data_IF_030404075858
#
_entry.id   IF_030404075858
#
_cell.length_a   1.000
_cell.length_b   1.000
_cell.length_c   1.000
_cell.angle_alpha   90.00
_cell.angle_beta   90.00
_cell.angle_gamma   90.00
#
_symmetry.space_group_name_H-M   'P 1'
#
loop_
_entity.id
_entity.type
_entity.pdbx_description
1 polymer ?
#
# COMPACT_ATOMS: atom_id res chain seq x y z
N UNK A 1 -21.13 -0.25 13.59
CA UNK A 1 -20.80 1.67 13.58
C UNK A 1 -21.75 2.27 14.61
N UNK A 2 -21.36 3.08 15.37
CA UNK A 2 -22.26 3.57 16.17
C UNK A 2 -21.57 5.48 16.12
N UNK A 3 -20.27 5.12 16.73
CA UNK A 3 -19.43 6.28 16.55
C UNK A 3 -18.00 5.92 16.22
N UNK A 4 -17.40 6.61 14.97
CA UNK A 4 -16.50 6.56 14.63
C UNK A 4 -15.44 7.60 14.68
N UNK A 5 -13.80 7.52 15.13
CA UNK A 5 -12.95 7.96 14.80
C UNK A 5 -12.32 8.17 13.30
N UNK A 6 -12.21 9.09 12.61
CA UNK A 6 -11.76 9.37 11.57
C UNK A 6 -10.18 10.34 11.73
N UNK A 7 -9.69 9.32 11.23
CA UNK A 7 -8.27 9.83 11.37
C UNK A 7 -7.70 9.86 9.79
N UNK A 8 -7.99 10.87 9.57
CA UNK A 8 -7.34 11.69 8.35
C UNK A 8 -7.64 13.24 8.02
N UNK A 9 -6.85 13.43 6.51
CA UNK A 9 -7.28 15.57 6.22
C UNK A 9 -8.02 15.50 5.04
N UNK A 10 -7.90 16.65 5.23
CA UNK A 10 -8.32 16.94 3.06
C UNK A 10 -9.16 16.31 2.80
N UNK A 11 -9.50 16.13 1.55
CA UNK A 11 -10.21 15.47 0.61
C UNK A 11 -11.02 14.21 1.60
N UNK A 12 -9.58 13.41 1.96
CA UNK A 12 -10.05 12.18 2.77
C UNK A 12 -11.22 12.29 3.62
N UNK A 13 -10.82 13.05 4.95
CA UNK A 13 -11.49 13.45 5.73
C UNK A 13 -12.89 13.97 5.52
N UNK A 14 -13.11 14.84 4.70
CA UNK A 14 -14.46 15.41 4.33
C UNK A 14 -15.26 14.23 3.35
N UNK A 15 -14.76 13.51 2.76
CA UNK A 15 -15.30 12.67 2.09
C UNK A 15 -15.78 11.19 3.21
N UNK A 16 -15.12 11.04 4.55
CA UNK A 16 -15.22 10.04 5.53
C UNK A 16 -16.61 10.89 6.76
N UNK A 17 -16.71 12.22 6.47
CA UNK A 17 -17.39 12.66 7.61
C UNK A 17 -18.78 12.84 7.44
N UNK A 18 -18.80 13.17 5.67
CA UNK A 18 -20.23 12.89 4.62
C UNK A 18 -20.69 11.96 4.61
N UNK A 19 -19.93 10.99 4.21
CA UNK A 19 -20.63 9.27 4.53
C UNK A 19 -20.92 9.09 5.91
N UNK A 20 -20.28 9.20 6.69
CA UNK A 20 -20.31 8.98 8.29
C UNK A 20 -22.16 9.37 8.40
N UNK A 21 -21.85 10.98 8.16
CA UNK A 21 -23.31 11.47 8.37
C UNK A 21 -24.49 11.01 7.66
N UNK A 22 -24.41 10.77 6.20
CA UNK A 22 -25.77 10.07 5.13
C UNK A 22 -25.90 8.77 6.30
N UNK A 23 -24.79 7.91 6.73
CA UNK A 23 -25.56 6.82 7.26
C UNK A 23 -25.61 7.23 9.11
N UNK A 24 -25.88 8.06 9.65
CA UNK A 24 -26.45 8.77 11.10
C UNK A 24 -25.48 8.32 12.12
N UNK A 25 -23.60 7.89 11.70
CA UNK A 25 -22.68 7.64 12.06
C UNK A 25 -22.51 9.04 13.14
N UNK A 26 -22.14 8.89 14.20
CA UNK A 26 -21.41 9.87 14.94
C UNK A 26 -20.11 9.88 14.85
N UNK A 27 -19.55 10.86 14.87
CA UNK A 27 -17.92 11.01 14.05
C UNK A 27 -17.10 11.61 15.41
N UNK A 28 -15.93 11.04 15.60
CA UNK A 28 -14.80 12.12 16.39
C UNK A 28 -14.01 12.12 15.43
N UNK A 29 -13.56 13.45 14.73
CA UNK A 29 -12.63 13.75 13.67
C UNK A 29 -11.44 14.25 14.81
N UNK A 30 -9.85 13.36 13.98
CA UNK A 30 -9.01 13.91 14.71
C UNK A 30 -7.83 15.01 13.71
N UNK A 31 -7.40 16.09 13.99
CA UNK A 31 -6.97 16.89 12.97
C UNK A 31 -5.45 17.41 13.55
N UNK A 32 -4.47 18.23 12.79
CA UNK A 32 -3.66 18.88 13.31
C UNK A 32 -4.27 20.46 13.64
N UNK A 33 -3.42 20.92 14.54
CA UNK A 33 -3.92 22.32 14.54
C UNK A 33 -3.85 23.18 12.79
N UNK A 34 -2.85 23.05 12.34
CA UNK A 34 -3.16 23.64 11.08
C UNK A 34 -4.45 22.89 10.27
N UNK A 35 -4.97 21.77 10.56
CA UNK A 35 -6.18 21.07 9.65
C UNK A 35 -7.96 21.57 10.76
N UNK A 36 -7.59 22.39 11.94
CA UNK A 36 -8.63 22.82 12.23
C UNK A 36 -9.75 23.31 11.74
N UNK A 37 -9.59 24.35 11.20
CA UNK A 37 -10.29 24.86 10.60
C UNK A 37 -10.38 24.32 8.96
N UNK A 38 -10.86 23.17 8.71
CA UNK A 38 -11.62 22.17 7.26
C UNK A 38 -12.16 22.33 6.99
N UNK A 39 -12.91 21.92 5.60
CA UNK A 39 -14.45 21.76 5.20
C UNK A 39 -14.86 20.45 5.89
N UNK A 40 -14.02 19.55 6.44
CA UNK A 40 -14.18 18.35 7.31
C UNK A 40 -14.83 18.60 8.49
N UNK A 41 -13.84 19.36 9.23
CA UNK A 41 -14.68 19.97 10.37
C UNK A 41 -16.04 20.90 10.33
N UNK A 42 -16.38 21.64 9.01
CA UNK A 42 -17.34 22.82 9.13
C UNK A 42 -18.32 21.46 8.81
N UNK A 43 -18.32 20.17 8.57
CA UNK A 43 -19.56 19.06 7.90
C UNK A 43 -20.20 18.55 9.64
N UNK A 44 -19.58 18.64 10.67
CA UNK A 44 -19.83 18.39 11.92
C UNK A 44 -20.69 19.15 12.30
N UNK A 45 -21.32 18.43 13.41
CA UNK A 45 -23.02 18.33 13.49
C UNK A 45 -22.78 18.89 15.64
N UNK A 46 -23.49 19.36 16.08
CA UNK A 46 -23.71 19.17 17.79
C UNK A 46 -23.13 17.74 18.13
N UNK A 47 -23.67 16.63 17.41
CA UNK A 47 -23.08 15.37 18.16
C UNK A 47 -21.88 15.17 17.75
N UNK A 48 -20.87 15.62 16.94
CA UNK A 48 -20.28 15.29 16.68
C UNK A 48 -18.81 16.07 17.44
N UNK A 49 -17.78 15.32 17.55
CA UNK A 49 -16.59 15.87 18.10
C UNK A 49 -15.11 16.75 17.25
N UNK A 50 -14.70 17.24 17.21
CA UNK A 50 -13.38 17.41 16.75
C UNK A 50 -12.36 17.57 17.76
N UNK A 51 -11.36 17.42 17.76
CA UNK A 51 -9.92 17.07 18.70
C UNK A 51 -8.89 17.29 17.76
N UNK A 52 -7.95 18.11 18.42
CA UNK A 52 -6.48 18.65 17.71
C UNK A 52 -5.52 17.03 18.38
N UNK A 53 -4.93 16.87 17.50
CA UNK A 53 -3.78 15.32 17.76
C UNK A 53 -2.57 16.21 17.97
N UNK A 54 -2.27 17.56 17.73
CA UNK A 54 -1.00 17.96 17.95
C UNK A 54 -0.63 18.72 17.20
N UNK A 55 0.45 19.18 16.79
CA UNK A 55 1.14 20.60 15.94
C UNK A 55 1.31 20.30 14.39
N UNK A 56 2.08 21.26 13.91
CA UNK A 56 2.09 21.26 12.70
C UNK A 56 2.87 20.35 11.61
N UNK A 57 3.57 19.60 12.37
CA UNK A 57 4.08 18.74 11.40
C UNK A 57 3.27 17.06 11.49
N UNK A 58 3.33 16.06 10.48
CA UNK A 58 2.60 14.76 10.84
C UNK A 58 3.55 14.16 12.23
N UNK A 59 4.46 14.16 12.39
CA UNK A 59 5.28 13.48 13.54
C UNK A 59 4.85 13.85 14.60
N UNK A 60 3.83 15.16 14.92
CA UNK A 60 3.62 15.89 15.85
C UNK A 60 2.03 15.68 16.18
N UNK A 61 1.38 15.17 15.00
CA UNK A 61 0.17 14.77 14.97
C UNK A 61 -0.63 13.51 14.27
N UNK A 62 -0.62 13.34 12.98
CA UNK A 62 -1.06 11.85 12.47
C UNK A 62 -0.39 10.73 13.03
N UNK A 63 0.84 10.97 13.11
CA UNK A 63 1.63 9.66 13.06
C UNK A 63 2.08 9.31 14.39
N UNK A 64 1.70 10.30 15.27
CA UNK A 64 1.24 10.06 16.88
C UNK A 64 0.48 8.86 16.90
N UNK A 65 0.26 7.53 16.96
CA UNK A 65 -0.25 6.94 17.30
C UNK A 65 -0.95 6.33 18.70
N UNK A 66 -0.15 6.88 19.43
CA UNK A 66 -0.36 7.53 21.13
C UNK A 66 -2.08 8.11 21.27
N UNK A 67 -1.23 9.71 21.27
CA UNK A 67 -2.55 10.64 20.61
C UNK A 67 -3.77 10.28 19.99
N UNK A 68 -3.65 9.66 18.99
CA UNK A 68 -4.69 9.27 18.50
C UNK A 68 -5.83 8.15 19.00
N UNK A 69 -4.92 6.91 19.81
CA UNK A 69 -5.38 6.33 20.29
C UNK A 69 -6.06 6.17 21.82
N UNK A 70 -5.38 7.54 22.57
CA UNK A 70 -6.24 8.10 23.51
C UNK A 70 -7.23 8.74 23.54
N UNK A 71 -7.75 9.58 22.04
CA UNK A 71 -8.82 9.95 21.81
C UNK A 71 -10.22 9.20 21.71
N UNK A 72 -9.22 8.07 20.69
CA UNK A 72 -10.23 7.17 20.58
C UNK A 72 -11.09 6.48 21.71
N UNK A 73 -10.14 6.46 22.89
CA UNK A 73 -10.52 5.56 24.04
C UNK A 73 -11.53 7.03 25.16
N UNK A 74 -10.79 7.96 25.47
CA UNK A 74 -11.58 9.09 25.63
C UNK A 74 -12.92 9.28 25.09
N UNK A 75 -13.09 9.40 23.77
CA UNK A 75 -14.46 9.57 23.31
C UNK A 75 -15.01 7.87 22.92
N UNK A 76 -14.76 6.97 23.05
CA UNK A 76 -15.45 6.11 23.53
C UNK A 76 -16.11 5.22 22.12
N UNK A 77 -15.20 5.70 21.18
CA UNK A 77 -15.62 4.90 19.50
C UNK A 77 -15.47 3.58 19.78
N UNK A 78 -16.43 3.32 18.85
CA UNK A 78 -16.62 1.98 18.41
C UNK A 78 -15.73 1.61 17.29
N UNK A 79 -15.12 2.44 16.84
CA UNK A 79 -14.73 1.93 15.47
C UNK A 79 -13.68 2.90 14.73
N UNK A 80 -12.91 2.85 14.27
CA UNK A 80 -11.63 3.95 13.68
C UNK A 80 -11.27 3.87 12.51
N UNK A 81 -11.77 4.65 11.88
CA UNK A 81 -11.34 4.80 10.14
C UNK A 81 -9.84 5.29 9.87
N UNK A 82 -9.05 4.36 9.74
CA UNK A 82 -7.21 5.62 9.30
C UNK A 82 -7.62 6.13 8.69
N UNK A 83 -8.39 6.09 7.41
CA UNK A 83 -7.89 7.41 6.07
C UNK A 83 -7.08 6.53 5.28
N UNK A 84 -6.47 7.09 4.70
CA UNK A 84 -5.32 7.16 3.52
C UNK A 84 -3.77 7.57 4.02
N UNK A 85 -2.72 6.83 3.93
CA UNK A 85 -1.07 7.35 4.52
C UNK A 85 -1.31 7.19 5.73
N UNK A 86 -0.52 7.60 6.30
CA UNK A 86 -0.08 8.19 8.05
C UNK A 86 -0.48 6.82 8.58
N UNK A 87 -1.19 5.94 9.31
CA UNK A 87 -0.88 5.05 10.23
C UNK A 87 -2.14 3.87 9.09
N UNK A 88 -2.78 4.08 8.31
CA UNK A 88 -3.61 3.37 7.69
C UNK A 88 -3.12 1.75 7.19
N UNK A 89 -1.52 2.25 7.26
CA UNK A 89 -0.58 0.41 6.65
C UNK A 89 0.05 0.22 7.41
N UNK A 90 -0.14 0.59 9.06
CA UNK A 90 0.79 0.31 10.14
C UNK A 90 0.41 -1.21 11.08
N UNK A 91 0.73 -2.15 10.52
CA UNK A 91 0.39 -3.34 11.32
C UNK A 91 0.37 -2.93 13.02
N UNK A 92 1.61 -2.23 13.41
CA UNK A 92 1.72 -2.19 14.97
C UNK A 92 0.57 -1.49 15.56
N UNK A 93 0.04 -0.45 14.68
CA UNK A 93 -1.00 0.45 15.07
C UNK A 93 -2.87 0.24 15.29
N UNK A 94 -2.60 -0.66 14.20
CA UNK A 94 -3.81 -1.67 13.92
C UNK A 94 -4.18 -2.43 15.18
N UNK A 95 -2.80 -3.14 15.00
CA UNK A 95 -2.95 -4.29 16.47
C UNK A 95 -3.32 -3.43 18.00
N UNK A 96 -3.17 -2.17 18.12
CA UNK A 96 -2.60 -1.62 19.05
C UNK A 96 -4.12 -1.29 19.58
N UNK A 97 -5.08 -0.95 18.36
CA UNK A 97 -6.73 -0.40 17.92
C UNK A 97 -7.02 -1.53 18.86
N UNK A 98 -6.96 -2.26 18.12
CA UNK A 98 -7.94 -3.43 18.11
C UNK A 98 -7.70 -4.10 19.69
N UNK A 99 -6.41 -4.19 19.65
CA UNK A 99 -6.34 -4.60 21.31
C UNK A 99 -7.01 -3.40 22.54
N UNK A 100 -7.53 -2.65 22.31
CA UNK A 100 -8.30 -1.63 23.16
C UNK A 100 -9.78 -2.33 22.79
N UNK A 101 -10.05 -3.31 22.01
CA UNK A 101 -11.33 -3.60 21.80
C UNK A 101 -11.99 -2.70 20.87
N UNK A 102 -11.33 -1.43 19.88
CA UNK A 102 -11.98 -0.95 19.12
C UNK A 102 -11.73 -1.55 17.90
N UNK A 103 -12.85 -1.27 16.29
CA UNK A 103 -12.79 -2.22 15.43
C UNK A 103 -11.73 -1.15 14.78
N UNK A 104 -11.05 -1.35 14.43
CA UNK A 104 -10.19 -1.27 13.22
C UNK A 104 -10.46 -1.27 11.35
N UNK A 105 -11.15 -0.42 11.00
CA UNK A 105 -11.26 -0.31 9.99
C UNK A 105 -10.73 -0.01 8.84
N UNK A 106 -10.66 -1.40 8.42
CA UNK A 106 -9.11 -2.06 7.86
C UNK A 106 -8.77 -3.40 7.24
N UNK A 107 -7.92 -4.24 6.78
CA UNK A 107 -7.55 -5.60 6.43
C UNK A 107 -7.21 -5.94 8.36
N UNK A 108 -7.28 -7.33 8.27
CA UNK A 108 -6.46 -7.93 9.36
C UNK A 108 -4.99 -7.75 9.22
N UNK A 109 -4.56 -7.53 10.76
CA UNK A 109 -2.92 -7.61 10.94
C UNK A 109 -1.97 -8.25 10.26
N UNK A 110 -2.46 -9.80 10.46
CA UNK A 110 -2.01 -10.73 9.67
C UNK A 110 -1.73 -10.44 8.11
N UNK A 111 -3.08 -9.84 7.26
CA UNK A 111 -2.55 -9.86 6.12
C UNK A 111 -2.29 -8.36 6.10
N UNK A 112 -2.16 -7.71 6.82
CA UNK A 112 -0.73 -6.45 6.51
C UNK A 112 0.41 -6.96 6.99
N UNK A 113 0.77 -7.54 7.86
CA UNK A 113 2.15 -7.95 7.88
C UNK A 113 2.93 -8.86 7.12
N UNK A 114 1.69 -9.75 6.42
CA UNK A 114 2.38 -10.97 5.18
C UNK A 114 2.44 -9.93 3.65
N UNK A 115 1.32 -8.16 3.52
CA UNK A 115 1.52 -8.20 2.38
C UNK A 115 2.10 -6.53 2.62
N UNK A 116 3.07 -6.04 3.87
CA UNK A 116 3.22 -5.07 3.99
C UNK A 116 5.00 -5.33 3.49
N UNK A 117 5.13 -6.10 3.81
CA UNK A 117 6.94 -6.58 3.23
C UNK A 117 6.80 -7.01 1.95
N UNK A 118 7.61 -6.67 1.35
CA UNK A 118 7.77 -7.12 -0.65
C UNK A 118 7.98 -8.49 -0.66
N UNK A 119 8.89 -8.67 0.03
CA UNK A 119 9.24 -10.25 0.07
C UNK A 119 8.44 -10.99 0.36
N UNK A 120 7.81 -10.41 1.24
CA UNK A 120 6.51 -12.04 1.82
C UNK A 120 5.72 -12.27 0.74
N UNK A 121 5.26 -10.65 0.61
CA UNK A 121 4.07 -10.29 -0.69
C UNK A 121 4.09 -11.40 -1.98
N UNK A 122 5.80 -11.12 -2.47
CA UNK A 122 6.22 -11.67 -3.54
C UNK A 122 6.03 -13.45 -3.43
N UNK A 123 6.65 -13.55 -2.33
CA UNK A 123 6.68 -15.17 -1.92
C UNK A 123 5.36 -15.57 -1.85
N UNK A 124 4.53 -15.48 -1.71
CA UNK A 124 2.96 -15.05 -1.36
C UNK A 124 2.38 -15.10 -2.39
N UNK A 125 2.20 -14.54 -3.59
CA UNK A 125 2.03 -14.40 -4.74
C UNK A 125 2.26 -15.76 -5.94
N UNK A 126 3.80 -16.25 -5.17
CA UNK A 126 4.02 -17.53 -5.85
C UNK A 126 3.79 -18.41 -6.09
N UNK A 127 3.57 -19.22 -4.23
CA UNK A 127 3.17 -20.16 -3.74
C UNK A 127 1.87 -20.48 -4.04
N UNK A 128 0.84 -19.24 -4.25
CA UNK A 128 -0.50 -18.80 -4.84
C UNK A 128 -0.89 -19.05 -6.44
N UNK A 129 0.37 -19.37 -7.25
CA UNK A 129 0.34 -19.18 -8.52
C UNK A 129 -0.35 -17.77 -9.07
N UNK A 130 0.02 -17.01 -8.64
CA UNK A 130 -0.18 -15.54 -8.94
C UNK A 130 1.54 -15.00 -10.01
N UNK A 131 1.74 -14.88 -11.12
CA UNK A 131 2.58 -14.20 -11.63
C UNK A 131 3.04 -13.21 -11.05
N UNK A 132 4.40 -13.11 -11.07
CA UNK A 132 5.22 -12.25 -10.21
C UNK A 132 6.41 -11.55 -11.29
N UNK A 133 7.02 -10.96 -10.79
CA UNK A 133 7.84 -10.26 -11.91
C UNK A 133 8.99 -11.10 -12.04
N UNK A 134 9.98 -11.60 -12.31
CA UNK A 134 11.37 -12.32 -12.38
C UNK A 134 11.69 -11.31 -11.64
N UNK A 135 12.96 -12.21 -10.27
CA UNK A 135 13.61 -11.73 -10.18
C UNK A 135 14.75 -12.95 -9.07
N UNK A 136 15.06 -11.83 -7.80
CA UNK A 136 15.57 -12.57 -6.66
C UNK A 136 14.60 -12.96 -5.69
N UNK A 137 13.42 -12.70 -5.79
CA UNK A 137 12.48 -12.78 -4.87
C UNK A 137 13.54 -12.76 -3.43
N UNK A 138 14.54 -12.38 -2.99
CA UNK A 138 14.90 -11.96 -2.11
C UNK A 138 16.05 -11.63 -2.04
N UNK A 139 16.90 -11.06 -0.76
CA UNK A 139 18.34 -10.34 -0.61
C UNK A 139 19.05 -10.98 -1.22
N UNK A 140 19.81 -10.22 -1.75
CA UNK A 140 21.36 -10.72 -2.71
C UNK A 140 22.24 -10.34 -2.25
N UNK A 141 23.73 -10.87 -1.62
CA UNK A 141 24.95 -10.50 -0.50
C UNK A 141 25.93 -10.45 -1.29
N UNK A 142 25.74 -11.84 -2.44
CA UNK A 142 27.26 -12.49 -3.04
C UNK A 142 26.83 -12.19 -4.13
N UNK A 143 28.00 -10.96 -4.57
CA UNK A 143 27.96 -10.03 -6.48
C UNK A 143 28.61 -11.33 -7.52
N UNK A 144 29.09 -12.41 -6.75
CA UNK A 144 29.01 -13.24 -8.28
C UNK A 144 27.79 -14.45 -7.87
N UNK A 145 27.32 -14.75 -6.99
CA UNK A 145 25.89 -15.18 -7.51
C UNK A 145 24.80 -14.46 -7.78
N UNK A 146 24.83 -13.01 -7.55
CA UNK A 146 23.77 -12.18 -8.18
C UNK A 146 24.02 -12.29 -9.43
N UNK A 147 25.58 -11.88 -9.78
CA UNK A 147 25.39 -12.32 -11.19
C UNK A 147 25.24 -13.41 -12.30
N UNK A 148 25.21 -14.45 -12.11
CA UNK A 148 24.70 -15.53 -12.01
C UNK A 148 23.33 -15.53 -12.01
N UNK A 149 22.48 -14.95 -11.26
CA UNK A 149 21.23 -14.82 -11.08
C UNK A 149 20.08 -13.67 -12.02
N UNK A 150 20.99 -12.77 -12.23
CA UNK A 150 20.68 -11.81 -13.46
C UNK A 150 20.62 -12.29 -15.03
N UNK A 151 21.70 -12.72 -15.28
CA UNK A 151 22.02 -13.50 -16.50
C UNK A 151 20.69 -15.01 -16.72
N UNK A 152 20.30 -15.23 -15.88
CA UNK A 152 19.34 -16.48 -15.65
C UNK A 152 18.01 -15.62 -16.16
N UNK A 153 17.93 -14.72 -15.52
CA UNK A 153 16.55 -13.63 -15.40
C UNK A 153 16.71 -13.24 -16.58
N UNK A 154 18.11 -12.29 -17.66
CA UNK A 154 17.86 -11.98 -18.80
C UNK A 154 18.09 -10.62 -18.74
N UNK A 155 18.75 -9.69 -19.18
CA UNK A 155 19.28 -8.21 -19.21
C UNK A 155 17.68 -7.84 -20.17
N UNK A 156 17.73 -6.31 -19.99
CA UNK A 156 17.68 -5.12 -18.34
C UNK A 156 17.20 -5.87 -17.27
N UNK A 157 17.93 -5.63 -16.85
CA UNK A 157 17.25 -5.97 -14.81
C UNK A 157 17.33 -4.57 -14.42
N UNK A 158 16.92 -4.89 -12.79
CA UNK A 158 17.03 -3.51 -11.54
C UNK A 158 18.02 -3.92 -11.01
N UNK A 159 18.39 -3.23 -10.21
CA UNK A 159 18.65 -3.51 -8.87
C UNK A 159 18.34 -2.44 -7.61
N UNK A 160 17.54 -2.76 -7.34
CA UNK A 160 16.80 -2.30 -6.26
C UNK A 160 17.37 -2.49 -4.20
N UNK A 161 17.49 -1.39 -3.91
CA UNK A 161 17.69 -1.14 -2.39
C UNK A 161 16.63 -1.96 -1.51
N UNK A 162 16.41 -2.97 -0.27
CA UNK A 162 15.67 -3.48 -0.08
C UNK A 162 14.65 -2.45 0.72
N UNK A 163 15.04 -1.32 1.29
CA UNK A 163 14.99 -0.38 2.24
C UNK A 163 15.18 0.85 1.22
N UNK A 164 14.35 0.57 0.50
CA UNK A 164 14.57 1.91 -0.76
C UNK A 164 12.63 2.56 -0.93
N UNK A 165 12.87 4.23 -1.41
CA UNK A 165 11.99 4.81 -1.76
C UNK A 165 12.03 6.05 -2.44
N UNK A 166 11.13 6.49 -3.22
CA UNK A 166 11.26 7.53 -3.64
C UNK A 166 12.11 7.61 -5.19
N UNK A 167 12.48 6.74 -5.40
CA UNK A 167 13.30 6.26 -6.85
C UNK A 167 15.05 6.32 -6.24
N UNK A 168 15.11 6.20 -4.81
CA UNK A 168 16.61 6.15 -4.70
C UNK A 168 16.67 4.71 -4.63
N UNK A 169 18.39 4.01 -4.54
CA UNK A 169 18.72 3.17 -4.53
C UNK A 169 18.25 1.66 -5.63
N UNK A 170 17.99 2.73 -6.82
CA UNK A 170 17.85 1.71 -8.21
C UNK A 170 18.57 2.09 -8.73
N UNK A 171 18.72 0.96 -9.80
CA UNK A 171 19.49 1.25 -10.82
C UNK A 171 19.42 0.08 -11.72
N UNK A 172 19.32 0.57 -13.22
CA UNK A 172 18.95 -0.19 -14.72
C UNK A 172 20.27 -0.94 -15.33
N UNK A 173 20.20 -2.19 -15.03
CA UNK A 173 21.51 -2.78 -15.13
C UNK A 173 21.57 -3.22 -16.94
N UNK A 174 21.98 -2.81 -18.07
CA UNK A 174 21.39 -3.13 -19.32
C UNK A 174 22.68 -4.48 -20.06
N UNK A 175 23.70 -4.72 -19.56
CA UNK A 175 24.58 -5.96 -19.97
C UNK A 175 25.14 -6.37 -18.69
N UNK A 176 25.67 -7.31 -18.80
CA UNK A 176 26.73 -7.89 -17.47
C UNK A 176 27.99 -7.18 -17.41
N UNK A 177 28.47 -6.20 -18.05
CA UNK A 177 29.23 -5.56 -17.93
C UNK A 177 29.06 -4.61 -16.99
N UNK A 178 28.59 -4.01 -16.25
CA UNK A 178 27.91 -3.05 -15.63
C UNK A 178 27.72 -3.67 -14.34
N UNK A 179 27.59 -5.02 -14.17
CA UNK A 179 26.43 -5.53 -13.37
C UNK A 179 27.24 -5.24 -11.79
N UNK A 180 28.83 -5.43 -11.65
CA UNK A 180 29.62 -5.72 -10.14
C UNK A 180 29.53 -4.66 -10.21
N UNK A 181 29.55 -3.25 -11.21
CA UNK A 181 30.22 -1.84 -10.64
C UNK A 181 28.83 -1.71 -10.13
N UNK A 182 27.63 -1.44 -10.52
CA UNK A 182 26.17 -0.90 -10.11
C UNK A 182 25.44 -1.59 -9.02
N UNK A 183 25.94 -2.68 -9.24
CA UNK A 183 25.94 -3.61 -7.82
C UNK A 183 26.56 -3.04 -6.31
N UNK A 184 27.39 -2.82 -6.51
CA UNK A 184 28.26 -2.23 -5.20
C UNK A 184 27.66 -0.77 -5.11
N UNK A 185 27.40 -0.36 -6.33
CA UNK A 185 27.23 0.95 -6.08
C UNK A 185 25.53 1.36 -5.27
N UNK A 186 25.07 0.32 -6.12
CA UNK A 186 23.39 0.46 -5.36
C UNK A 186 23.25 0.52 -3.38
N UNK A 187 24.14 -0.61 -3.51
CA UNK A 187 24.38 -1.43 -1.74
C UNK A 187 25.17 -0.35 -1.13
N UNK A 188 26.28 0.60 -1.09
CA UNK A 188 26.63 1.80 -0.83
C UNK A 188 25.77 3.24 -0.68
N UNK A 189 24.98 3.12 -1.78
CA UNK A 189 23.86 4.18 -1.52
C UNK A 189 22.77 4.07 -0.51
N UNK A 190 22.69 2.56 -0.66
CA UNK A 190 21.40 2.28 0.20
C UNK A 190 21.92 2.76 1.61
N UNK A 191 23.49 2.14 1.70
CA UNK A 191 23.87 1.93 3.18
C UNK A 191 23.71 3.53 3.79
N UNK A 192 24.40 4.10 2.43
CA UNK A 192 24.00 5.81 3.44
C UNK A 192 23.17 6.46 3.55
N UNK A 193 21.60 5.86 2.69
CA UNK A 193 20.79 6.41 3.09
C UNK A 193 19.81 6.10 3.77
N UNK A 194 19.37 4.65 4.20
CA UNK A 194 18.46 3.81 4.88
C UNK A 194 19.50 3.50 5.84
N UNK A 195 20.80 3.09 6.29
CA UNK A 195 21.40 2.61 6.85
C UNK A 195 21.64 0.89 6.81
N UNK A 196 20.88 0.59 5.58
CA UNK A 196 20.85 -1.36 5.39
C UNK A 196 21.27 -0.63 3.69
N UNK A 197 22.34 -1.83 3.33
CA UNK A 197 23.30 -2.02 1.87
C UNK A 197 22.20 -3.13 1.56
N UNK A 198 21.41 -3.92 1.82
CA UNK A 198 20.56 -4.81 1.33
C UNK A 198 20.05 -4.21 -0.19
N UNK A 199 20.24 -5.60 -0.75
CA UNK A 199 19.55 -5.16 -2.21
C UNK A 199 18.74 -6.48 -2.85
N UNK A 200 18.19 -6.05 -3.85
CA UNK A 200 17.29 -7.38 -4.86
C UNK A 200 17.32 -7.13 -6.08
N UNK A 201 16.99 -7.94 -6.86
CA UNK A 201 17.08 -8.37 -8.45
C UNK A 201 15.49 -7.93 -9.08
N UNK A 202 15.27 -7.52 -10.12
CA UNK A 202 14.07 -7.56 -10.46
C UNK A 202 14.44 -7.38 -12.15
N UNK A 203 13.88 -8.24 -12.48
CA UNK A 203 13.48 -7.82 -14.44
C UNK A 203 13.09 -6.47 -14.61
N UNK A 204 13.90 -5.86 -15.64
CA UNK A 204 13.71 -4.57 -15.95
C UNK A 204 12.78 -4.43 -17.48
N UNK A 205 11.04 -3.95 -16.99
CA UNK A 205 10.25 -4.16 -17.59
C UNK A 205 10.01 -2.81 -18.54
N UNK A 206 10.63 -3.04 -20.08
CA UNK A 206 10.58 -1.63 -20.98
C UNK A 206 9.38 -1.07 -21.15
N UNK A 207 7.97 -1.71 -21.66
CA UNK A 207 6.84 -2.06 -22.38
C UNK A 207 5.95 -2.00 -20.99
N UNK A 208 6.21 -1.59 -20.07
CA UNK A 208 5.07 -2.00 -18.76
C UNK A 208 3.91 -1.39 -19.00
N UNK A 209 2.39 -1.76 -18.58
CA UNK A 209 1.06 -1.41 -18.13
C UNK A 209 1.15 -1.29 -16.76
N UNK A 210 0.76 -0.58 -15.53
CA UNK A 210 0.61 -0.73 -14.31
C UNK A 210 -0.91 -0.67 -14.44
N UNK A 211 -1.20 -2.30 -14.02
CA UNK A 211 -2.65 -2.37 -14.64
C UNK A 211 -2.85 -2.42 -12.55
N UNK A 212 -4.45 -2.36 -11.96
CA UNK A 212 -4.50 -2.93 -10.85
C UNK A 212 -6.24 -3.12 -10.49
N UNK A 213 -6.25 -4.08 -9.88
CA UNK A 213 -7.68 -4.74 -9.27
C UNK A 213 -8.04 -4.42 -8.25
N UNK A 214 -9.29 -3.02 -8.07
CA UNK A 214 -10.22 -2.61 -7.12
C UNK A 214 -10.96 -3.67 -6.71
N UNK A 215 -10.81 -3.67 -5.00
CA UNK A 215 -12.02 -5.08 -4.60
C UNK A 215 -12.48 -4.73 -3.24
N UNK A 216 -13.45 -5.22 -2.83
CA UNK A 216 -13.72 -4.86 -1.42
C UNK A 216 -14.27 -7.04 -0.91
N UNK A 217 -13.67 -7.36 0.61
CA UNK A 217 -14.24 -8.57 0.68
C UNK A 217 -14.37 -7.97 2.58
N UNK A 218 -15.95 -8.60 2.28
CA UNK A 218 -16.19 -9.16 3.68
C UNK A 218 -15.72 -10.17 4.91
N UNK A 219 -16.26 -10.09 6.47
CA UNK A 219 -15.79 -10.74 7.05
C UNK A 219 -16.05 -12.29 6.92
N UNK A 220 -17.01 -12.44 5.79
CA UNK A 220 -17.74 -13.56 5.05
C UNK A 220 -17.24 -14.65 3.93
N UNK A 221 -16.76 -13.91 3.72
CA UNK A 221 -15.22 -14.36 2.47
C UNK A 221 -16.24 -13.76 1.07
N UNK A 222 -16.81 -13.06 0.86
CA UNK A 222 -17.49 -12.53 -0.25
C UNK A 222 -16.79 -11.60 -0.76
N UNK A 223 -16.24 -11.68 -1.62
CA UNK A 223 -15.54 -10.78 -2.73
C UNK A 223 -15.82 -10.65 -4.05
N UNK A 224 -15.74 -9.37 -3.91
CA UNK A 224 -16.60 -7.83 -5.18
C UNK A 224 -14.86 -7.43 -5.15
N UNK A 225 -15.45 -8.04 -6.85
CA UNK A 225 -14.25 -7.00 -8.14
C UNK A 225 -15.12 -5.62 -8.40
N UNK A 226 -14.27 -4.48 -7.89
CA UNK A 226 -14.75 -2.87 -8.19
C UNK A 226 -14.71 -3.00 -9.81
N UNK A 227 -13.36 -3.57 -10.10
CA UNK A 227 -13.19 -2.85 -11.66
C UNK A 227 -11.39 -2.95 -11.55
N UNK A 228 -11.66 -2.61 -12.98
CA UNK A 228 -9.66 -2.73 -13.10
C UNK A 228 -9.43 -1.12 -13.94
N UNK A 229 -7.92 -0.73 -13.40
CA UNK A 229 -8.11 0.57 -13.80
C UNK A 229 -6.68 0.51 -14.49
N UNK A 230 -6.23 1.41 -15.48
CA UNK A 230 -4.98 1.60 -16.02
C UNK A 230 -4.65 2.75 -15.62
N UNK A 231 -3.34 2.84 -14.72
CA UNK A 231 -2.86 3.59 -14.41
C UNK A 231 -1.10 3.67 -14.70
N UNK A 232 -0.96 3.86 -16.05
CA UNK A 232 0.50 3.76 -17.11
C UNK A 232 1.28 5.10 -17.05
N UNK A 233 0.12 5.68 -17.30
CA UNK A 233 0.56 7.81 -17.17
C UNK A 233 0.86 7.73 -15.90
N UNK A 234 1.81 8.13 -15.44
CA UNK A 234 2.85 8.20 -14.52
C UNK A 234 4.13 10.00 -14.49
N UNK A 235 3.75 10.43 -13.87
CA UNK A 235 5.41 11.17 -13.85
C UNK A 235 5.97 11.03 -12.50
N UNK A 236 7.04 10.62 -12.67
CA UNK A 236 7.94 10.28 -11.19
C UNK A 236 7.65 9.08 -10.26
N UNK A 237 6.90 7.82 -10.85
CA UNK A 237 6.00 7.10 -10.31
C UNK A 237 5.01 8.14 -9.63
N UNK A 238 4.32 8.90 -9.84
CA UNK A 238 2.95 9.51 -9.56
C UNK A 238 1.69 9.12 -10.69
N UNK A 239 0.91 8.57 -10.15
CA UNK A 239 -0.45 8.31 -11.31
C UNK A 239 -0.84 9.73 -11.82
N UNK A 240 -1.16 9.99 -13.07
CA UNK A 240 -1.31 11.39 -13.46
C UNK A 240 -2.44 10.94 -13.74
N UNK A 241 -2.91 9.88 -14.67
CA UNK A 241 -3.95 9.55 -15.46
C UNK A 241 -4.62 7.80 -15.23
N UNK A 242 -5.66 7.73 -15.01
CA UNK A 242 -6.16 6.57 -14.78
C UNK A 242 -7.44 6.17 -15.35
N UNK A 243 -7.53 5.23 -15.84
CA UNK A 243 -8.53 4.59 -16.80
C UNK A 243 -8.93 3.86 -16.67
N UNK A 244 -10.69 3.67 -16.53
CA UNK A 244 -11.19 2.30 -16.07
C UNK A 244 -12.67 2.23 -17.59
N UNK A 245 -12.22 0.59 -17.97
CA UNK A 245 -11.55 -0.19 -18.06
C UNK A 245 -10.47 0.09 -18.41
N UNK A 246 -9.76 -0.69 -18.43
CA UNK A 246 -8.27 -0.30 -18.98
C UNK A 246 -8.17 -1.22 -20.88
N UNK A 247 -7.77 -0.12 -21.43
CA UNK A 247 -8.00 -0.12 -22.93
C UNK A 247 -6.97 -2.00 -23.72
N UNK A 248 -6.42 -2.27 -22.95
CA UNK A 248 -5.28 -2.89 -23.66
C UNK A 248 -6.37 -4.68 -22.92
N UNK A 249 -7.03 -4.69 -21.73
CA UNK A 249 -7.31 -6.02 -21.33
C UNK A 249 -8.31 -5.96 -21.97
N UNK A 250 -8.11 -7.93 -22.72
CA UNK A 250 -9.86 -8.28 -23.30
C UNK A 250 -10.26 -9.32 -22.29
N UNK A 251 -11.55 -9.47 -22.36
CA UNK A 251 -12.53 -10.19 -21.59
C UNK A 251 -11.68 -11.20 -21.05
N UNK A 252 -10.80 -12.19 -21.86
CA UNK A 252 -10.65 -13.33 -21.40
C UNK A 252 -8.93 -12.83 -20.33
N UNK A 253 -8.58 -12.09 -20.45
CA UNK A 253 -7.26 -11.62 -19.51
C UNK A 253 -7.89 -10.73 -18.75
N UNK A 254 -8.69 -10.56 -18.41
CA UNK A 254 -9.44 -9.71 -17.48
C UNK A 254 -9.91 -10.32 -16.51
N UNK A 255 -10.99 -11.91 -16.91
CA UNK A 255 -11.17 -12.95 -16.16
C UNK A 255 -10.29 -13.69 -15.58
N UNK A 256 -9.42 -13.66 -16.19
CA UNK A 256 -7.80 -14.88 -15.48
C UNK A 256 -7.55 -13.95 -14.45
N UNK A 257 -6.76 -12.46 -14.94
CA UNK A 257 -6.68 -11.33 -13.45
C UNK A 257 -7.17 -11.62 -12.64
N UNK A 258 -8.86 -11.46 -12.51
CA UNK A 258 -9.66 -11.75 -11.58
C UNK A 258 -9.80 -12.54 -10.24
N UNK A 259 -9.79 -13.74 -11.46
CA UNK A 259 -9.68 -15.18 -10.51
C UNK A 259 -8.37 -15.02 -9.98
N UNK A 260 -7.67 -14.60 -10.00
CA UNK A 260 -6.26 -14.72 -9.28
C UNK A 260 -5.78 -13.77 -8.37
N UNK A 261 -6.82 -12.32 -8.50
CA UNK A 261 -6.84 -11.98 -7.77
C UNK A 261 -7.93 -12.23 -6.57
N UNK A 262 -9.02 -13.10 -6.71
CA UNK A 262 -9.79 -12.95 -5.54
C UNK A 262 -9.12 -14.59 -4.75
N UNK A 263 -8.78 -15.60 -5.83
CA UNK A 263 -7.64 -16.95 -5.01
C UNK A 263 -6.56 -16.20 -3.65
N UNK A 264 -6.24 -15.27 -4.09
CA UNK A 264 -4.74 -14.71 -3.57
C UNK A 264 -5.40 -14.10 -2.42
N UNK A 265 -6.79 -13.30 -2.41
CA UNK A 265 -6.83 -12.06 -0.90
C UNK A 265 -7.69 -13.35 0.19
N UNK A 266 -8.14 -14.22 -0.74
CA UNK A 266 -9.16 -15.36 -0.41
C UNK A 266 -8.16 -15.98 0.90
N UNK A 267 -6.83 -16.53 0.18
CA UNK A 267 -5.87 -17.01 0.48
C UNK A 267 -5.02 -16.71 2.01
N UNK A 268 -5.00 -15.47 2.10
CA UNK A 268 -4.18 -14.21 2.57
C UNK A 268 -5.16 -13.84 3.83
N UNK A 269 -6.58 -14.09 3.67
CA UNK A 269 -7.23 -13.85 4.59
C UNK A 269 -7.69 -12.19 4.79
N UNK A 270 -7.71 -11.67 3.30
CA UNK A 270 -7.60 -10.52 3.24
C UNK A 270 -9.44 -10.00 3.58
N UNK A 271 -9.38 -8.94 4.18
CA UNK A 271 -10.80 -8.07 4.61
C UNK A 271 -10.98 -6.43 4.40
N UNK A 272 -11.76 -5.99 4.11
CA UNK A 272 -12.19 -4.69 3.62
C UNK A 272 -11.93 -4.25 2.01
N UNK A 273 -11.46 -2.50 1.84
CA UNK A 273 -10.78 -2.86 0.50
C UNK A 273 -9.69 -2.54 0.46
N UNK A 274 -9.22 -3.19 -0.78
CA UNK A 274 -7.72 -3.62 -1.73
C UNK A 274 -7.83 -3.33 -2.89
N UNK A 275 -6.22 -3.06 -3.04
CA UNK A 275 -6.13 -3.04 -4.54
C UNK A 275 -4.96 -3.81 -4.57
N UNK A 276 -5.01 -4.55 -5.56
CA UNK A 276 -3.89 -5.57 -6.29
C UNK A 276 -3.58 -5.22 -7.85
N UNK A 277 -2.29 -4.86 -7.69
CA UNK A 277 -1.19 -3.85 -8.54
C UNK A 277 -0.37 -5.11 -9.33
N UNK A 278 -0.37 -4.97 -10.74
CA UNK A 278 -0.07 -6.04 -11.24
C UNK A 278 1.02 -4.85 -12.81
N UNK A 279 2.17 -5.25 -13.08
CA UNK A 279 2.37 -5.19 -14.25
C UNK A 279 2.10 -6.00 -15.67
N UNK A 280 1.51 -5.24 -16.70
CA UNK A 280 1.02 -5.98 -17.78
C UNK A 280 2.25 -5.35 -19.13
N UNK A 281 2.31 -6.54 -19.67
CA UNK A 281 3.38 -6.64 -20.65
C UNK A 281 2.91 -7.70 -21.88
N UNK A 282 2.88 -7.66 -22.84
CA UNK A 282 2.94 -8.61 -23.90
C UNK A 282 1.68 -10.21 -23.97
N UNK A 283 0.22 -9.09 -23.34
CA UNK A 283 -0.27 -10.46 -22.63
C UNK A 283 -0.34 -11.04 -21.41
N UNK A 284 1.13 -10.82 -20.67
CA UNK A 284 1.28 -11.38 -19.50
C UNK A 284 1.01 -10.27 -18.28
N UNK A 285 1.19 -10.92 -16.90
CA UNK A 285 1.13 -10.42 -15.39
C UNK A 285 2.15 -10.78 -15.25
#
# INVERSE_FOLDING_TARGET
>A
VRKVLVHARGCTATKLVRIAKQKRIEVVLVQSDPDMDSVASELLTEEDTLVCIGGNTPDESYLNALSVLNVAESEKVDSLHPGIGFLSESSPFASLVRSRGINFIGPPVSSMETMGNKSNAINTAMKLGVPVVPGSHGVVTDVKAAALLAEGIGYPILIKAVHGGGGKGIQVVRDASEFEELFFRVSIEAKSAFGNGDVYLEKYVTSLRHIEVRLLRDSHGNTKIIGVRDCSVQRRHQKLIEETPSPVLTDEIRKDLFEKTVNMVSKIGYMGAGTVEFIYEDGKF
#
